data_IF_770178617793
#
_entry.id   IF_770178617793
#
_cell.length_a   1.000
_cell.length_b   1.000
_cell.length_c   1.000
_cell.angle_alpha   90.00
_cell.angle_beta   90.00
_cell.angle_gamma   90.00
#
_symmetry.space_group_name_H-M   'P 1'
#
loop_
_entity.id
_entity.type
_entity.pdbx_description
1 polymer ?
#
# COMPACT_ATOMS: atom_id res chain seq x y z
N UNK A 1 -21.70 -7.81 -7.06
CA UNK A 1 -19.97 -7.92 -7.45
C UNK A 1 -19.63 -9.61 -7.11
N UNK A 2 -19.24 -10.44 -8.23
CA UNK A 2 -19.42 -12.07 -7.61
C UNK A 2 -17.82 -12.54 -6.63
N UNK A 3 -18.40 -13.38 -5.72
CA UNK A 3 -17.48 -13.70 -4.66
C UNK A 3 -16.35 -14.42 -5.58
N UNK A 4 -14.86 -13.88 -5.24
CA UNK A 4 -13.82 -14.21 -5.99
C UNK A 4 -13.31 -15.35 -4.79
N UNK A 5 -12.96 -16.41 -5.63
CA UNK A 5 -12.09 -17.83 -5.16
C UNK A 5 -10.87 -17.01 -4.44
N UNK A 6 -10.64 -17.75 -3.43
CA UNK A 6 -9.01 -17.74 -2.86
C UNK A 6 -7.69 -18.03 -3.77
N UNK A 7 -7.06 -17.08 -3.85
CA UNK A 7 -5.73 -17.57 -4.72
C UNK A 7 -5.29 -19.18 -4.50
N UNK A 8 -5.23 -19.76 -3.09
CA UNK A 8 -4.47 -20.79 -2.60
C UNK A 8 -5.40 -21.77 -2.63
N UNK A 9 -7.00 -21.83 -1.66
CA UNK A 9 -7.36 -22.66 -1.06
C UNK A 9 -8.69 -22.90 -2.05
N UNK A 10 -8.80 -22.02 -2.75
CA UNK A 10 -10.02 -22.00 -4.00
C UNK A 10 -11.67 -22.04 -3.24
N UNK A 11 -11.39 -21.49 -1.83
CA UNK A 11 -12.70 -21.27 -1.01
C UNK A 11 -13.30 -20.03 -1.63
N UNK A 12 -14.32 -19.45 -1.52
CA UNK A 12 -15.07 -18.44 -1.62
C UNK A 12 -14.29 -17.82 -0.43
N UNK A 13 -14.08 -16.25 -1.07
CA UNK A 13 -13.26 -15.23 0.08
C UNK A 13 -14.84 -14.70 0.64
N UNK A 14 -14.51 -13.68 1.66
CA UNK A 14 -15.34 -12.86 2.67
C UNK A 14 -14.76 -11.34 2.33
N UNK A 15 -16.42 -10.99 2.01
CA UNK A 15 -16.10 -9.42 1.65
C UNK A 15 -16.05 -8.39 2.92
N UNK A 16 -15.33 -7.51 2.89
CA UNK A 16 -14.99 -6.56 4.41
C UNK A 16 -14.78 -5.06 3.77
N UNK A 17 -15.47 -4.57 4.20
CA UNK A 17 -16.06 -3.10 3.35
C UNK A 17 -14.84 -1.91 4.61
N UNK A 18 -14.19 -1.35 3.60
CA UNK A 18 -13.06 -0.35 4.23
C UNK A 18 -13.32 1.21 3.74
N UNK A 19 -13.40 2.31 4.82
CA UNK A 19 -13.34 3.41 3.96
C UNK A 19 -12.02 3.93 2.84
N UNK A 20 -12.77 4.31 1.76
CA UNK A 20 -11.41 5.30 1.12
C UNK A 20 -11.15 6.59 0.96
N UNK A 21 -9.82 6.58 1.19
CA UNK A 21 -9.04 8.01 1.32
C UNK A 21 -10.06 9.06 0.33
N UNK A 22 -10.45 9.01 -1.03
CA UNK A 22 -11.06 9.92 -1.93
C UNK A 22 -12.60 9.65 -1.61
N UNK A 23 -13.11 9.31 -0.79
CA UNK A 23 -14.67 9.18 -0.37
C UNK A 23 -15.25 7.75 -0.81
N UNK A 24 -15.94 7.45 -0.18
CA UNK A 24 -16.60 5.52 -0.77
C UNK A 24 -15.81 4.52 0.26
N UNK A 25 -16.11 3.44 -0.15
CA UNK A 25 -15.45 2.46 0.38
C UNK A 25 -14.30 1.74 -0.70
N UNK A 26 -13.44 0.78 0.12
CA UNK A 26 -12.80 -0.47 -0.81
C UNK A 26 -13.39 -1.44 0.10
N UNK A 27 -13.39 -2.64 -0.93
CA UNK A 27 -13.84 -3.90 -0.47
C UNK A 27 -12.83 -4.87 -0.48
N UNK A 28 -12.47 -5.41 0.57
CA UNK A 28 -11.73 -6.33 0.48
C UNK A 28 -11.90 -7.75 0.51
N UNK A 29 -11.05 -8.59 -0.55
CA UNK A 29 -11.52 -10.21 0.20
C UNK A 29 -10.58 -10.98 0.61
N UNK A 30 -11.07 -11.48 1.92
CA UNK A 30 -10.31 -11.95 3.00
C UNK A 30 -10.39 -13.62 2.92
N UNK A 31 -9.39 -14.24 3.15
CA UNK A 31 -9.69 -15.40 3.25
C UNK A 31 -8.86 -16.23 4.05
N UNK A 32 -9.69 -16.58 5.78
CA UNK A 32 -8.80 -16.87 7.10
C UNK A 32 -8.17 -17.88 7.26
N UNK A 33 -8.70 -18.57 6.44
CA UNK A 33 -8.28 -20.20 6.47
C UNK A 33 -6.44 -19.93 5.90
N UNK A 34 -6.15 -19.29 4.62
CA UNK A 34 -5.21 -18.94 4.12
C UNK A 34 -4.37 -17.88 4.89
N UNK A 35 -4.98 -17.21 5.36
CA UNK A 35 -4.58 -15.83 6.10
C UNK A 35 -4.05 -14.84 5.05
N UNK A 36 -4.89 -15.04 4.10
CA UNK A 36 -4.83 -13.99 2.93
C UNK A 36 -5.82 -13.00 2.46
N UNK A 37 -5.41 -11.77 2.16
CA UNK A 37 -6.01 -10.33 1.52
C UNK A 37 -5.80 -10.67 -0.10
N UNK A 38 -6.96 -10.52 -0.69
CA UNK A 38 -6.61 -10.29 -2.45
C UNK A 38 -7.33 -8.87 -2.34
N UNK A 39 -6.06 -7.76 -3.13
CA UNK A 39 -6.41 -6.45 -3.02
C UNK A 39 -6.32 -6.20 -4.78
N UNK A 40 -7.47 -5.73 -5.57
CA UNK A 40 -7.56 -5.38 -6.45
C UNK A 40 -6.91 -4.03 -6.99
N UNK A 41 -6.97 -3.82 -8.30
CA UNK A 41 -5.82 -3.14 -8.81
C UNK A 41 -5.95 -1.43 -8.17
N UNK A 42 -5.11 -0.72 -7.64
CA UNK A 42 -4.78 0.10 -6.87
C UNK A 42 -5.76 0.19 -4.75
N UNK A 43 -5.98 -1.13 -4.61
CA UNK A 43 -7.05 -1.16 -3.68
C UNK A 43 -6.39 -1.07 -2.43
N UNK A 44 -4.74 -1.34 -2.27
CA UNK A 44 -4.07 -1.42 -0.72
C UNK A 44 -3.27 0.18 -0.83
N UNK A 45 -3.78 0.91 -1.82
CA UNK A 45 -3.48 2.30 -1.38
C UNK A 45 -4.62 3.09 -1.17
N UNK A 46 -5.60 2.76 -1.25
CA UNK A 46 -6.88 3.33 -1.24
C UNK A 46 -7.74 3.64 -0.22
N UNK A 47 -7.25 2.72 1.06
CA UNK A 47 -7.91 2.74 2.65
C UNK A 47 -7.30 3.89 3.45
N UNK A 48 -8.11 4.48 3.92
CA UNK A 48 -7.76 5.44 5.03
C UNK A 48 -6.80 5.16 6.02
N UNK A 49 -6.19 5.94 7.03
CA UNK A 49 -5.52 5.35 7.94
C UNK A 49 -6.35 4.61 8.95
N UNK A 50 -7.44 5.35 9.20
CA UNK A 50 -8.86 4.58 10.13
C UNK A 50 -9.17 3.03 9.20
N UNK A 51 -9.00 3.17 8.26
CA UNK A 51 -9.63 1.79 7.39
C UNK A 51 -8.64 0.65 7.76
N UNK A 52 -6.82 1.15 7.87
CA UNK A 52 -6.16 0.55 8.28
C UNK A 52 -5.91 -0.39 9.53
N UNK A 53 -6.43 0.25 10.27
CA UNK A 53 -6.54 0.16 12.33
C UNK A 53 -7.53 -1.05 11.86
N UNK A 54 -8.73 -0.88 11.45
CA UNK A 54 -10.00 -1.87 11.31
C UNK A 54 -9.31 -2.87 11.03
N UNK A 55 -8.84 -2.94 9.93
CA UNK A 55 -8.11 -4.11 8.73
C UNK A 55 -7.49 -4.77 9.84
N UNK A 56 -6.36 -4.21 10.42
CA UNK A 56 -5.70 -4.34 11.46
C UNK A 56 -6.33 -5.27 12.61
N UNK A 57 -7.45 -4.89 13.24
CA UNK A 57 -8.06 -5.68 14.24
C UNK A 57 -8.58 -7.22 13.51
N UNK A 58 -9.00 -6.67 13.00
CA UNK A 58 -9.79 -7.71 11.98
C UNK A 58 -8.36 -8.85 11.75
N UNK A 59 -7.36 -8.57 11.44
CA UNK A 59 -6.26 -9.81 11.19
C UNK A 59 -6.17 -10.22 12.42
N UNK A 60 -5.90 -9.34 13.44
CA UNK A 60 -5.57 -9.54 14.40
C UNK A 60 -6.10 -10.85 15.08
N UNK A 61 -7.51 -10.76 15.08
CA UNK A 61 -8.76 -11.51 15.76
C UNK A 61 -8.53 -12.94 15.45
N UNK A 62 -7.96 -13.23 14.53
CA UNK A 62 -7.54 -14.25 13.53
C UNK A 62 -6.22 -14.87 13.45
N UNK A 63 -5.17 -14.31 13.92
CA UNK A 63 -4.33 -14.61 14.04
C UNK A 63 -3.31 -15.97 14.36
N UNK A 64 -4.19 -16.55 15.26
CA UNK A 64 -3.99 -17.76 15.80
C UNK A 64 -4.58 -19.16 15.67
N UNK A 65 -5.68 -18.43 14.54
CA UNK A 65 -6.64 -19.49 13.52
C UNK A 65 -5.04 -20.22 12.96
N UNK A 66 -5.92 -21.61 13.06
CA UNK A 66 -4.79 -23.21 12.01
C UNK A 66 -5.18 -22.49 10.94
N UNK A 67 -3.92 -21.97 9.80
CA UNK A 67 -3.74 -21.47 8.89
C UNK A 67 -2.91 -22.91 8.17
N UNK A 68 -3.96 -22.98 7.05
CA UNK A 68 -3.44 -23.53 5.84
C UNK A 68 -2.18 -23.24 5.31
N UNK A 69 -1.33 -24.06 4.07
CA UNK A 69 -0.30 -23.99 3.80
C UNK A 69 -0.40 -23.01 2.81
N UNK A 70 -0.25 -22.33 1.75
CA UNK A 70 -0.18 -21.76 0.60
C UNK A 70 -0.01 -22.69 -0.49
N UNK A 71 -0.82 -23.34 -1.53
CA UNK A 71 -0.79 -23.90 -2.85
C UNK A 71 0.22 -22.86 -3.44
N UNK A 72 1.41 -23.84 -3.97
CA UNK A 72 2.61 -23.39 -5.02
C UNK A 72 2.33 -24.30 -6.32
N UNK A 73 2.01 -23.57 -7.43
CA UNK A 73 1.79 -22.16 -7.82
C UNK A 73 0.33 -21.50 -7.50
N UNK A 74 0.34 -20.28 -6.84
CA UNK A 74 -0.80 -19.34 -6.51
C UNK A 74 -1.73 -19.03 -7.84
N UNK A 75 -2.46 -18.86 -8.26
CA UNK A 75 -3.49 -18.70 -9.41
C UNK A 75 -4.46 -17.42 -8.99
N UNK A 76 -4.65 -16.40 -9.81
CA UNK A 76 -5.29 -15.11 -10.02
C UNK A 76 -6.71 -15.90 -10.02
N UNK A 77 -7.82 -15.46 -9.55
CA UNK A 77 -8.82 -15.66 -9.08
C UNK A 77 -9.94 -15.01 -10.20
N UNK A 78 -9.63 -14.09 -11.45
CA UNK A 78 -9.77 -14.04 -12.57
C UNK A 78 -9.62 -14.16 -13.61
N UNK A 79 -8.24 -13.85 -14.12
CA UNK A 79 -7.86 -14.99 -15.08
C UNK A 79 -6.73 -16.62 -14.52
N UNK A 80 -7.10 -17.15 -13.98
CA UNK A 80 -6.48 -17.96 -13.85
C UNK A 80 -4.73 -18.26 -13.73
N UNK A 81 -4.28 -17.19 -14.34
CA UNK A 81 -2.72 -17.16 -14.52
C UNK A 81 -1.97 -17.02 -13.35
N UNK A 82 -0.83 -17.90 -13.56
CA UNK A 82 0.12 -17.79 -12.22
C UNK A 82 0.04 -16.48 -11.71
N UNK A 83 0.36 -16.61 -10.33
CA UNK A 83 0.84 -15.09 -9.66
C UNK A 83 2.06 -15.50 -9.24
N UNK A 84 2.98 -14.18 -10.06
CA UNK A 84 4.15 -13.47 -9.51
C UNK A 84 4.48 -13.30 -8.08
N UNK A 85 5.75 -13.85 -7.66
CA UNK A 85 6.03 -13.32 -6.35
C UNK A 85 7.00 -12.26 -6.32
N UNK A 86 6.60 -11.84 -5.94
CA UNK A 86 7.16 -9.89 -5.63
C UNK A 86 7.70 -9.76 -4.22
N UNK A 87 8.81 -8.59 -3.80
CA UNK A 87 9.21 -8.46 -3.16
C UNK A 87 9.67 -6.84 -2.91
N UNK A 88 9.42 -6.26 -1.45
CA UNK A 88 9.58 -4.90 -1.82
C UNK A 88 9.50 -4.47 -0.26
N UNK A 89 9.81 -3.31 -0.02
CA UNK A 89 10.47 -2.57 1.21
C UNK A 89 9.23 -1.70 1.39
N UNK A 90 8.53 -1.76 2.63
CA UNK A 90 7.77 -0.85 2.96
C UNK A 90 8.27 0.41 3.81
N UNK A 91 7.63 1.64 3.63
CA UNK A 91 8.25 2.70 4.24
C UNK A 91 8.50 3.27 5.63
N UNK A 92 8.61 1.82 6.51
CA UNK A 92 9.08 1.75 7.78
C UNK A 92 10.18 0.91 7.72
N UNK A 93 10.25 0.45 6.31
CA UNK A 93 11.94 -0.71 6.16
C UNK A 93 11.67 -2.31 6.41
N UNK A 94 10.31 -2.58 6.59
CA UNK A 94 10.08 -3.71 6.83
C UNK A 94 9.93 -4.27 5.01
N UNK A 95 10.81 -5.42 4.89
CA UNK A 95 11.02 -6.25 4.15
C UNK A 95 9.69 -7.37 3.67
N UNK A 96 8.97 -7.16 2.49
CA UNK A 96 7.61 -7.61 2.35
C UNK A 96 7.10 -8.53 1.29
N UNK A 97 6.67 -9.13 0.77
CA UNK A 97 6.23 -9.77 -0.44
C UNK A 97 4.53 -9.99 -0.22
N UNK A 98 4.71 -10.45 -1.71
CA UNK A 98 2.95 -10.54 -2.38
C UNK A 98 3.08 -11.28 -3.97
N UNK A 99 2.14 -12.01 -4.17
CA UNK A 99 2.05 -12.55 -5.27
C UNK A 99 0.63 -11.58 -6.10
N UNK A 100 1.60 -11.36 -7.49
CA UNK A 100 0.78 -10.20 -8.55
C UNK A 100 0.25 -10.93 -9.43
N UNK A 101 -0.89 -10.81 -10.26
CA UNK A 101 -1.15 -10.94 -11.59
C UNK A 101 -0.47 -10.11 -12.70
N UNK A 102 0.10 -10.53 -14.00
CA UNK A 102 1.07 -9.34 -15.00
C UNK A 102 -0.50 -8.93 -15.44
N UNK A 103 -1.51 -9.91 -15.69
CA UNK A 103 -2.47 -9.01 -16.28
C UNK A 103 -3.40 -7.81 -15.43
N UNK A 104 -2.75 -7.58 -14.38
CA UNK A 104 -3.05 -6.21 -13.35
C UNK A 104 -4.49 -6.08 -12.48
N UNK A 105 -4.95 -7.73 -12.37
CA UNK A 105 -6.25 -8.14 -11.89
C UNK A 105 -5.83 -7.58 -10.44
N UNK A 106 -4.83 -7.74 -9.79
CA UNK A 106 -4.73 -7.45 -8.45
C UNK A 106 -3.29 -8.18 -7.76
N UNK A 107 -3.05 -8.19 -6.64
CA UNK A 107 -2.27 -9.19 -5.83
C UNK A 107 -2.99 -9.67 -4.70
N UNK A 108 -2.21 -10.79 -4.23
CA UNK A 108 -2.84 -11.45 -2.92
C UNK A 108 -1.15 -11.39 -1.90
N UNK A 109 -1.85 -10.77 -0.60
CA UNK A 109 -0.25 -11.21 0.33
C UNK A 109 -1.27 -11.67 1.65
N UNK A 110 -0.36 -11.84 2.47
CA UNK A 110 -0.83 -12.57 3.95
C UNK A 110 -1.13 -11.89 4.60
N UNK A 111 -1.99 -11.82 5.71
CA UNK A 111 -2.30 -10.89 6.87
C UNK A 111 -0.58 -10.78 7.47
N UNK A 112 0.15 -11.86 7.99
CA UNK A 112 1.72 -11.06 8.44
C UNK A 112 2.57 -10.18 7.07
N UNK A 113 2.10 -10.62 5.58
CA UNK A 113 3.00 -9.67 4.89
C UNK A 113 2.56 -8.57 4.81
N UNK A 114 1.11 -8.11 4.76
CA UNK A 114 0.11 -7.18 5.51
C UNK A 114 0.90 -6.11 6.68
N UNK A 115 0.19 -6.87 7.86
CA UNK A 115 1.52 -6.52 8.96
C UNK A 115 2.96 -5.89 8.76
N UNK A 116 3.54 -6.61 8.00
CA UNK A 116 5.19 -6.14 7.75
C UNK A 116 4.70 -4.77 7.11
N UNK A 117 3.87 -4.52 6.24
CA UNK A 117 3.70 -3.75 4.93
C UNK A 117 3.57 -2.47 5.62
N UNK A 118 2.52 -2.42 6.40
CA UNK A 118 1.62 -1.58 7.48
C UNK A 118 2.89 -0.85 9.05
N UNK A 119 3.42 -1.87 9.27
CA UNK A 119 4.84 -1.75 10.28
C UNK A 119 4.21 -2.04 11.81
N UNK A 120 3.18 -2.87 11.58
CA UNK A 120 2.70 -3.18 12.73
C UNK A 120 3.71 -4.50 13.81
N UNK A 121 4.72 -5.47 12.56
CA UNK A 121 5.60 -6.17 13.03
C UNK A 121 7.03 -5.55 12.92
N UNK A 122 7.90 -6.46 13.72
CA UNK A 122 9.20 -5.91 13.41
C UNK A 122 9.89 -7.22 13.30
N UNK A 123 11.05 -6.44 12.38
CA UNK A 123 11.93 -7.92 11.98
C UNK A 123 12.87 -7.77 13.17
N UNK A 124 13.49 -9.39 13.56
CA UNK A 124 14.60 -9.13 14.27
C UNK A 124 15.77 -9.04 13.86
N UNK A 125 16.72 -8.65 14.75
CA UNK A 125 18.11 -8.46 14.26
C UNK A 125 18.52 -10.15 14.30
N UNK A 126 19.31 -9.99 14.22
CA UNK A 126 20.18 -11.44 14.04
C UNK A 126 20.93 -12.18 15.32
N UNK A 127 21.12 -11.33 16.04
CA UNK A 127 21.38 -11.78 17.80
C UNK A 127 20.02 -12.00 18.62
N UNK A 128 19.07 -11.35 18.01
CA UNK A 128 17.60 -11.71 18.52
C UNK A 128 16.97 -12.78 18.01
N UNK A 129 17.79 -13.50 16.96
CA UNK A 129 17.31 -14.50 16.28
C UNK A 129 18.41 -15.32 17.35
N UNK A 130 19.37 -15.37 17.12
CA UNK A 130 20.60 -16.01 18.04
C UNK A 130 20.16 -16.75 19.04
N UNK A 131 19.14 -15.21 20.06
CA UNK A 131 18.66 -15.91 21.11
C UNK A 131 17.17 -16.99 21.53
N UNK A 132 16.57 -16.36 20.11
CA UNK A 132 15.14 -17.12 20.12
C UNK A 132 15.85 -18.67 19.38
N UNK A 133 16.94 -19.11 19.00
CA UNK A 133 17.19 -20.20 18.70
C UNK A 133 17.38 -21.60 19.75
N UNK A 134 17.83 -20.58 20.58
CA UNK A 134 18.79 -21.15 21.62
C UNK A 134 17.24 -21.87 22.71
N UNK A 135 15.96 -21.10 22.49
CA UNK A 135 14.84 -21.56 22.73
C UNK A 135 13.98 -22.31 21.84
N UNK A 136 14.13 -21.88 20.69
CA UNK A 136 13.05 -22.82 19.44
C UNK A 136 13.76 -23.31 18.95
N UNK A 137 13.94 -24.14 17.90
CA UNK A 137 14.37 -24.70 16.97
C UNK A 137 13.50 -24.11 15.37
N UNK A 138 12.78 -25.18 15.06
CA UNK A 138 11.72 -24.66 13.84
C UNK A 138 10.43 -24.03 13.98
N UNK A 139 10.31 -22.86 13.24
CA UNK A 139 9.11 -22.22 13.59
C UNK A 139 8.33 -22.13 12.16
N UNK A 140 6.91 -21.40 12.01
CA UNK A 140 6.34 -21.66 10.76
C UNK A 140 6.44 -20.30 10.06
N UNK A 141 7.07 -19.67 9.00
CA UNK A 141 6.78 -18.74 7.93
C UNK A 141 5.83 -17.98 8.16
N UNK A 142 5.64 -16.83 8.77
CA UNK A 142 4.24 -15.93 8.71
C UNK A 142 4.13 -15.66 7.28
N UNK A 143 4.89 -15.86 6.31
CA UNK A 143 4.63 -15.52 5.16
C UNK A 143 4.14 -16.98 4.26
N UNK A 144 4.66 -17.73 3.77
CA UNK A 144 4.80 -18.48 3.11
C UNK A 144 3.89 -19.95 3.97
N UNK A 145 4.10 -19.96 5.16
CA UNK A 145 3.97 -21.48 6.01
C UNK A 145 4.92 -22.70 6.09
N UNK A 146 6.05 -22.53 5.33
CA UNK A 146 6.74 -23.35 6.08
C UNK A 146 7.64 -23.30 6.48
N UNK A 147 8.27 -24.61 7.19
CA UNK A 147 8.83 -24.86 8.57
C UNK A 147 10.31 -24.01 8.24
N UNK A 148 10.87 -22.99 9.33
CA UNK A 148 11.69 -22.30 9.18
C UNK A 148 12.89 -22.93 10.25
N UNK A 149 13.95 -23.20 10.09
CA UNK A 149 14.73 -23.58 11.03
C UNK A 149 15.66 -22.00 11.60
N UNK A 150 15.44 -21.75 12.43
CA UNK A 150 15.94 -20.94 12.92
C UNK A 150 17.22 -20.73 13.46
N UNK A 151 18.20 -22.16 13.70
CA UNK A 151 19.32 -22.16 14.38
C UNK A 151 20.11 -21.43 12.92
N UNK A 152 19.73 -22.53 11.83
CA UNK A 152 20.73 -22.22 10.24
C UNK A 152 20.14 -21.03 9.80
N UNK A 153 19.23 -20.40 9.80
CA UNK A 153 18.41 -19.52 8.68
C UNK A 153 18.14 -18.18 9.35
N UNK A 154 18.32 -17.28 9.19
CA UNK A 154 18.06 -16.23 9.44
C UNK A 154 16.79 -15.55 8.60
N UNK A 155 16.21 -16.45 7.73
CA UNK A 155 15.04 -15.81 6.82
C UNK A 155 14.57 -17.60 6.39
N UNK A 156 13.32 -17.27 5.83
CA UNK A 156 12.19 -18.24 5.16
C UNK A 156 13.47 -19.40 3.74
N UNK A 157 13.56 -20.07 3.81
CA UNK A 157 14.13 -20.90 2.86
C UNK A 157 13.50 -20.73 1.14
N UNK A 158 12.03 -20.97 1.45
CA UNK A 158 10.82 -21.08 0.69
C UNK A 158 10.69 -20.00 -0.05
N UNK A 159 10.22 -18.55 0.67
CA UNK A 159 9.21 -17.02 -0.02
C UNK A 159 10.51 -16.16 0.36
N UNK A 160 11.82 -16.35 1.08
CA UNK A 160 12.65 -15.27 1.78
C UNK A 160 12.24 -14.33 2.51
N UNK A 161 11.10 -14.39 3.03
CA UNK A 161 10.65 -13.29 4.09
C UNK A 161 11.83 -13.40 5.20
N UNK A 162 12.00 -12.22 5.85
CA UNK A 162 12.39 -12.19 7.22
C UNK A 162 12.37 -13.30 8.26
N UNK A 163 12.46 -13.18 9.35
CA UNK A 163 11.70 -13.45 10.50
C UNK A 163 11.54 -12.59 11.20
N UNK A 164 10.06 -12.44 11.78
CA UNK A 164 9.17 -11.61 12.18
C UNK A 164 8.57 -11.84 13.25
N UNK A 165 8.15 -10.88 14.21
CA UNK A 165 7.65 -10.60 15.54
C UNK A 165 6.34 -9.69 15.58
N UNK A 166 5.28 -10.60 15.94
CA UNK A 166 4.29 -8.76 16.95
C UNK A 166 4.79 -9.07 17.80
N UNK A 167 5.40 -7.79 17.82
CA UNK A 167 5.62 -6.87 19.05
C UNK A 167 4.84 -6.10 19.35
N UNK A 168 4.59 -6.19 20.70
CA UNK A 168 3.76 -4.93 21.03
C UNK A 168 3.93 -3.37 20.86
N UNK A 169 5.24 -2.88 20.76
CA UNK A 169 5.75 -1.84 20.78
C UNK A 169 5.74 -1.48 19.63
N UNK A 170 5.97 -2.46 18.52
CA UNK A 170 5.47 -2.26 16.89
C UNK A 170 4.31 -1.60 17.25
N UNK A 171 3.54 -2.28 17.35
CA UNK A 171 1.54 -2.62 17.08
C UNK A 171 1.34 -1.02 17.65
N UNK A 172 1.38 -0.80 18.64
CA UNK A 172 1.17 0.58 19.45
C UNK A 172 1.61 1.65 18.84
N UNK A 173 3.29 2.13 18.21
CA UNK A 173 3.89 2.95 17.25
C UNK A 173 3.00 3.15 15.95
N UNK A 174 2.74 1.64 15.33
CA UNK A 174 1.57 1.73 14.60
C UNK A 174 0.58 2.07 14.37
N UNK A 175 -0.36 2.03 15.55
CA UNK A 175 -1.65 1.98 15.82
C UNK A 175 -1.69 4.24 16.10
N UNK A 176 -0.47 4.32 17.17
CA UNK A 176 -0.47 6.03 17.04
C UNK A 176 -0.54 6.57 15.83
N UNK A 177 0.64 6.28 15.05
CA UNK A 177 1.22 6.69 13.80
C UNK A 177 -0.28 6.70 12.87
N UNK A 178 -1.51 5.93 12.95
CA UNK A 178 -2.50 5.70 12.16
C UNK A 178 -3.42 6.33 12.20
N UNK A 179 -3.53 6.62 14.30
CA UNK A 179 -4.91 7.29 14.34
C UNK A 179 -4.33 8.56 14.12
N UNK A 180 -3.49 9.14 14.89
CA UNK A 180 -2.54 10.53 14.15
C UNK A 180 -3.21 10.95 12.79
N UNK A 181 -2.91 9.78 11.93
CA UNK A 181 -3.28 10.19 10.62
C UNK A 181 -4.75 10.29 9.90
N UNK A 182 -5.32 9.27 10.81
CA UNK A 182 -6.62 9.23 10.70
C UNK A 182 -7.46 10.90 11.15
N UNK A 183 -6.93 11.57 12.33
CA UNK A 183 -7.20 12.46 13.08
C UNK A 183 -6.82 13.70 12.06
N UNK A 184 -6.04 14.11 10.91
CA UNK A 184 -5.15 14.81 10.56
C UNK A 184 -6.42 14.39 9.26
N UNK A 185 -6.72 13.64 9.15
CA UNK A 185 -7.43 13.39 7.46
C UNK A 185 -9.41 14.04 7.66
N UNK A 186 -9.66 13.92 8.87
CA UNK A 186 -10.73 13.88 9.49
C UNK A 186 -11.01 15.87 10.11
N UNK A 187 -9.75 16.29 10.38
CA UNK A 187 -9.75 17.31 11.15
C UNK A 187 -10.20 18.38 9.97
N UNK A 188 -10.97 18.59 9.41
CA UNK A 188 -10.97 19.62 8.80
C UNK A 188 -10.56 20.96 8.89
N UNK A 189 -9.46 21.67 8.83
CA UNK A 189 -9.50 22.94 9.10
C UNK A 189 -10.33 23.85 8.33
N UNK A 190 -11.32 24.30 8.82
CA UNK A 190 -12.66 24.85 8.28
C UNK A 190 -11.72 26.51 8.08
N UNK A 191 -11.25 26.86 8.56
CA UNK A 191 -9.80 27.98 8.56
C UNK A 191 -8.81 28.47 7.24
N UNK A 192 -8.58 26.71 7.04
CA UNK A 192 -7.38 27.13 6.20
C UNK A 192 -8.61 26.37 4.20
N UNK A 193 -9.51 25.68 4.86
CA UNK A 193 -10.83 25.78 3.94
C UNK A 193 -11.24 27.07 2.95
N UNK A 194 -11.68 28.37 4.31
CA UNK A 194 -12.02 29.48 4.21
C UNK A 194 -10.87 30.63 3.47
N UNK A 195 -9.38 30.03 3.63
CA UNK A 195 -8.28 31.03 3.32
C UNK A 195 -8.19 30.50 2.09
N UNK A 196 -8.18 29.28 1.06
CA UNK A 196 -8.37 28.90 0.36
C UNK A 196 -9.19 28.92 -0.92
N UNK A 197 -10.22 28.90 -0.20
CA UNK A 197 -11.87 30.20 -1.37
C UNK A 197 -11.10 31.32 -1.44
N UNK A 198 -10.87 32.07 -0.09
CA UNK A 198 -11.12 33.44 -0.34
C UNK A 198 -9.63 33.94 -1.46
N UNK A 199 -8.99 33.48 -1.20
CA UNK A 199 -7.53 33.53 -2.04
C UNK A 199 -8.06 32.97 -3.26
N UNK A 200 -8.46 31.91 -3.74
CA UNK A 200 -9.07 31.33 -5.16
C UNK A 200 -9.79 32.89 -5.50
N UNK A 201 -10.59 33.12 -4.62
CA UNK A 201 -11.33 34.33 -5.33
C UNK A 201 -10.76 35.59 -5.59
N UNK A 202 -10.08 36.10 -5.27
CA UNK A 202 -9.06 37.26 -5.11
C UNK A 202 -8.39 37.15 -6.08
N UNK A 203 -7.82 35.48 -6.69
CA UNK A 203 -6.90 35.35 -7.90
C UNK A 203 -7.77 35.66 -8.84
N UNK A 204 -8.86 35.24 -9.16
CA UNK A 204 -10.42 35.10 -10.10
C UNK A 204 -10.42 36.52 -10.01
N UNK A 205 -10.26 37.77 -9.22
CA UNK A 205 -10.63 39.24 -8.94
C UNK A 205 -9.63 39.81 -10.04
N UNK A 206 -8.16 39.47 -9.73
CA UNK A 206 -6.93 39.81 -10.63
C UNK A 206 -7.18 39.65 -11.56
N UNK A 207 -7.57 38.24 -12.03
CA UNK A 207 -7.13 37.92 -13.73
C UNK A 207 -8.63 38.74 -14.34
N UNK A 208 -9.93 39.07 -13.27
CA UNK A 208 -10.43 39.71 -13.68
C UNK A 208 -10.25 41.39 -14.34
N UNK A 209 -9.65 41.70 -13.38
CA UNK A 209 -8.81 43.31 -13.71
C UNK A 209 -8.09 43.25 -14.49
N UNK A 210 -7.03 42.18 -14.82
CA UNK A 210 -6.43 42.23 -15.91
C UNK A 210 -7.08 42.16 -17.30
N UNK A 211 -7.85 41.48 -17.20
CA UNK A 211 -8.58 41.67 -18.57
C UNK A 211 -9.39 42.40 -19.05
N UNK A 212 -9.57 43.46 -17.91
CA UNK A 212 -10.46 44.77 -18.07
C UNK A 212 -9.93 46.07 -18.39
N UNK A 213 -8.29 46.05 -18.56
CA UNK A 213 -7.56 47.33 -18.73
C UNK A 213 -7.53 47.34 -20.16
N UNK A 214 -7.37 48.57 -21.13
CA UNK A 214 -8.29 49.00 -22.25
C UNK A 214 -7.40 48.75 -23.45
N UNK A 215 -7.95 48.41 -24.54
CA UNK A 215 -7.38 48.72 -26.02
C UNK A 215 -6.86 49.90 -26.44
N UNK A 216 -6.09 50.03 -25.96
CA UNK A 216 -4.90 50.59 -26.73
C UNK A 216 -3.59 50.88 -25.93
N UNK A 217 -2.74 49.81 -25.72
CA UNK A 217 -1.21 49.84 -25.77
C UNK A 217 -0.66 49.17 -26.77
N UNK A 218 0.42 50.55 -27.70
CA UNK A 218 0.79 50.08 -28.41
C UNK A 218 1.88 48.60 -28.55
N UNK A 219 1.60 48.01 -29.91
CA UNK A 219 3.09 47.63 -30.32
C UNK A 219 4.80 47.60 -29.41
N UNK A 220 4.95 46.36 -28.81
CA UNK A 220 6.04 46.06 -28.31
C UNK A 220 6.08 44.81 -28.22
N UNK A 221 7.16 43.97 -28.80
CA UNK A 221 7.16 42.81 -28.90
C UNK A 221 7.87 42.10 -27.88
N UNK A 222 6.37 41.28 -27.51
CA UNK A 222 7.47 40.28 -26.67
C UNK A 222 7.72 39.03 -27.11
N UNK A 223 9.02 39.09 -27.94
CA UNK A 223 9.46 37.50 -28.45
C UNK A 223 9.05 36.18 -27.54
N UNK A 224 8.20 35.57 -27.36
CA UNK A 224 8.11 34.22 -26.03
C UNK A 224 9.93 33.34 -26.47
N UNK A 225 10.60 33.38 -25.16
CA UNK A 225 11.60 32.59 -25.47
C UNK A 225 11.30 31.58 -25.42
N UNK A 226 10.74 30.58 -25.71
CA UNK A 226 9.84 29.19 -25.48
C UNK A 226 9.46 28.94 -27.24
N UNK A 227 9.45 29.99 -27.92
CA UNK A 227 9.29 29.46 -29.36
C UNK A 227 10.62 29.93 -29.62
N UNK A 228 11.43 30.65 -29.60
CA UNK A 228 12.90 30.71 -29.72
C UNK A 228 13.59 29.69 -29.54
N UNK A 229 13.38 29.02 -28.82
CA UNK A 229 13.80 27.53 -28.46
C UNK A 229 13.63 26.36 -29.25
N UNK A 230 12.59 26.61 -30.25
CA UNK A 230 12.11 25.34 -30.92
C UNK A 230 12.46 25.62 -32.28
N UNK A 231 12.65 27.09 -32.42
CA UNK A 231 13.24 26.64 -33.88
C UNK A 231 15.23 26.82 -34.20
N UNK A 232 15.48 26.52 -32.95
CA UNK A 232 17.23 26.31 -32.70
C UNK A 232 17.06 24.77 -32.88
N UNK A 233 16.20 24.38 -32.17
CA UNK A 233 16.09 22.55 -32.45
C UNK A 233 15.98 22.12 -33.40
N UNK A 234 15.19 22.44 -34.42
CA UNK A 234 14.24 22.47 -35.80
C UNK A 234 16.28 22.50 -36.87
N UNK A 235 16.62 23.53 -36.69
CA UNK A 235 17.85 23.68 -37.35
C UNK A 235 18.79 22.72 -37.05
N UNK A 236 18.63 21.77 -35.95
CA UNK A 236 20.05 21.17 -35.42
C UNK A 236 19.68 20.14 -36.02
N UNK A 237 18.07 19.35 -36.34
CA UNK A 237 17.75 18.08 -36.71
C UNK A 237 17.94 18.20 -38.36
N UNK A 238 17.65 19.29 -38.89
CA UNK A 238 17.86 19.37 -40.36
C UNK A 238 19.14 19.10 -41.19
N UNK A 239 19.95 18.87 -40.47
CA UNK A 239 21.77 18.41 -41.35
C UNK A 239 21.88 16.94 -41.21
#
# INVERSE_FOLDING_TARGET
>A
MKPLPCPSCRQTMTKHRFERLLHGEVVLDLCFQCQGIWFDDFESVQITPGGIIELFKQLHEHHDDQRLPLRDPLQCPRCNEKLLHGLDVAKHGGKFNYHRCLQKHGRFTTFAQFMIEKGFVRQLNPAEIDELSAKVGIIRCMGCGAPVDIRKDHACSHCRAPITILDSGAVEQALSRYQHAEVRRTTRDVELLGDAIVMREREKSRLKRMKQEPENAGIIDTIDLISAGAEFVWHLIKR
#
